data_IF_172948600725
#
_entry.id   IF_172948600725
#
_cell.length_a   1.000
_cell.length_b   1.000
_cell.length_c   1.000
_cell.angle_alpha   90.00
_cell.angle_beta   90.00
_cell.angle_gamma   90.00
#
_symmetry.space_group_name_H-M   'P 1'
#
loop_
_entity.id
_entity.type
_entity.pdbx_description
1 polymer ?
#
# COMPACT_ATOMS: atom_id res chain seq x y z
N UNK A 1 -29.03 -3.18 0.52
CA UNK A 1 -29.11 -1.87 0.12
C UNK A 1 -28.67 -0.98 1.34
N UNK A 2 -27.83 -0.12 1.15
CA UNK A 2 -27.09 0.74 2.66
C UNK A 2 -28.03 1.81 3.19
N UNK A 3 -28.00 1.82 4.21
CA UNK A 3 -28.60 2.77 4.57
C UNK A 3 -27.93 4.07 4.62
N UNK A 4 -28.21 5.33 4.28
CA UNK A 4 -27.59 6.80 4.22
C UNK A 4 -27.31 7.18 5.23
N UNK A 5 -27.64 6.78 6.82
CA UNK A 5 -27.11 6.92 7.51
C UNK A 5 -27.06 6.22 8.82
N UNK A 6 -26.28 4.58 8.53
CA UNK A 6 -25.64 3.77 8.77
C UNK A 6 -25.79 3.89 10.57
N UNK A 7 -26.82 2.71 11.22
CA UNK A 7 -26.87 3.11 12.52
C UNK A 7 -25.53 1.79 12.78
N UNK A 8 -25.22 1.77 14.30
CA UNK A 8 -23.83 1.11 14.65
C UNK A 8 -24.21 0.12 16.02
N UNK A 9 -24.09 -0.65 16.08
CA UNK A 9 -23.72 -1.76 14.72
C UNK A 9 -25.12 -1.40 14.15
N UNK A 10 -24.77 -2.42 12.37
CA UNK A 10 -26.05 -2.14 11.52
C UNK A 10 -26.95 -2.88 12.04
N UNK A 11 -28.03 -3.11 11.51
CA UNK A 11 -29.21 -3.60 11.16
C UNK A 11 -29.03 -5.53 10.76
N UNK A 12 -29.52 -6.44 11.43
CA UNK A 12 -29.49 -7.39 10.43
C UNK A 12 -30.27 -7.55 8.86
N UNK A 13 -30.39 -7.90 7.96
CA UNK A 13 -31.21 -8.07 7.29
C UNK A 13 -32.03 -9.10 6.81
N UNK A 14 -32.96 -9.04 7.26
CA UNK A 14 -33.91 -10.44 7.59
C UNK A 14 -34.40 -10.72 6.53
N UNK A 15 -33.96 -10.10 4.84
CA UNK A 15 -34.67 -10.69 3.53
C UNK A 15 -33.13 -11.52 2.78
N UNK A 16 -31.68 -11.29 3.55
CA UNK A 16 -31.05 -12.42 2.92
C UNK A 16 -31.57 -13.77 3.37
N UNK A 17 -31.07 -14.61 2.28
CA UNK A 17 -31.03 -16.00 2.77
C UNK A 17 -29.86 -16.03 3.09
N UNK A 18 -29.67 -17.55 3.75
CA UNK A 18 -28.45 -17.84 4.48
C UNK A 18 -27.49 -17.99 3.60
N UNK A 19 -27.67 -18.62 2.46
CA UNK A 19 -26.93 -18.78 1.09
C UNK A 19 -26.15 -17.76 0.47
N UNK A 20 -27.03 -16.48 0.40
CA UNK A 20 -26.49 -14.81 0.71
C UNK A 20 -25.16 -14.24 1.36
N UNK A 21 -25.84 -14.81 2.75
CA UNK A 21 -24.61 -13.98 4.18
C UNK A 21 -23.74 -15.07 3.81
N UNK A 22 -23.61 -16.48 3.60
CA UNK A 22 -22.65 -17.38 3.34
C UNK A 22 -21.70 -16.19 2.25
N UNK A 23 -22.13 -16.25 1.13
CA UNK A 23 -21.57 -15.56 -0.32
C UNK A 23 -20.80 -14.46 0.09
N UNK A 24 -21.49 -13.48 0.85
CA UNK A 24 -21.13 -12.68 1.36
C UNK A 24 -20.01 -12.12 2.11
N UNK A 25 -19.86 -13.50 3.28
CA UNK A 25 -18.96 -13.60 4.28
C UNK A 25 -17.21 -14.12 3.47
N UNK A 26 -17.93 -14.75 2.81
CA UNK A 26 -16.95 -16.01 1.49
C UNK A 26 -16.10 -14.19 1.11
N UNK A 27 -17.13 -13.67 0.44
CA UNK A 27 -16.35 -12.55 -0.16
C UNK A 27 -15.38 -11.31 -0.08
N UNK A 28 -15.71 -11.22 1.62
CA UNK A 28 -15.37 -10.24 2.46
C UNK A 28 -14.00 -10.94 2.97
N UNK A 29 -13.60 -12.46 3.13
CA UNK A 29 -12.68 -13.47 3.07
C UNK A 29 -11.31 -13.48 2.77
N UNK A 30 -12.16 -13.44 0.95
CA UNK A 30 -11.38 -13.46 -0.52
C UNK A 30 -10.55 -12.48 -0.35
N UNK A 31 -11.02 -11.41 0.48
CA UNK A 31 -10.06 -10.26 0.28
C UNK A 31 -9.01 -10.27 0.95
N UNK A 32 -8.37 -11.22 1.89
CA UNK A 32 -7.14 -11.60 2.59
C UNK A 32 -6.48 -12.36 1.36
N UNK A 33 -6.79 -12.98 0.41
CA UNK A 33 -5.73 -13.68 -0.23
C UNK A 33 -5.99 -13.62 -1.34
N UNK A 34 -6.82 -13.39 -2.07
CA UNK A 34 -7.04 -12.41 -3.65
C UNK A 34 -7.37 -11.27 -4.03
N UNK A 35 -7.64 -10.44 -2.77
CA UNK A 35 -7.84 -9.12 -3.24
C UNK A 35 -8.91 -8.68 -3.79
N UNK A 36 -9.18 -7.70 -4.72
CA UNK A 36 -10.10 -7.11 -4.78
C UNK A 36 -11.19 -8.13 -6.10
N UNK A 37 -10.50 -9.09 -7.13
CA UNK A 37 -11.08 -10.22 -7.36
C UNK A 37 -12.04 -10.75 -7.59
N UNK A 38 -12.37 -11.21 -6.31
CA UNK A 38 -13.41 -11.89 -5.76
C UNK A 38 -14.93 -11.04 -5.55
N UNK A 39 -14.77 -10.00 -5.19
CA UNK A 39 -15.72 -9.05 -4.77
C UNK A 39 -16.34 -8.33 -6.15
N UNK A 40 -15.63 -8.39 -6.76
CA UNK A 40 -15.54 -7.71 -8.33
C UNK A 40 -16.20 -8.40 -9.17
N UNK A 41 -16.37 -10.17 -8.98
CA UNK A 41 -16.64 -10.68 -9.94
C UNK A 41 -18.33 -11.42 -9.24
N UNK A 42 -18.07 -11.06 -7.95
CA UNK A 42 -19.68 -11.35 -7.44
C UNK A 42 -20.68 -10.24 -7.78
N UNK A 43 -20.16 -9.22 -7.50
CA UNK A 43 -20.55 -7.89 -7.86
C UNK A 43 -21.08 -7.88 -9.17
N UNK A 44 -20.24 -7.82 -10.42
CA UNK A 44 -20.50 -7.89 -11.26
C UNK A 44 -21.38 -9.24 -12.25
N UNK A 45 -21.59 -10.25 -11.67
CA UNK A 45 -22.81 -11.26 -11.96
C UNK A 45 -24.00 -11.18 -11.30
N UNK A 46 -24.07 -10.58 -9.95
CA UNK A 46 -24.82 -10.55 -9.31
C UNK A 46 -25.68 -8.90 -9.58
N UNK A 47 -25.51 -8.01 -9.51
CA UNK A 47 -25.69 -6.51 -9.59
C UNK A 47 -26.97 -6.03 -10.27
N UNK A 48 -27.39 -6.99 -11.09
CA UNK A 48 -28.78 -6.54 -11.93
C UNK A 48 -29.94 -7.60 -11.30
N UNK A 49 -29.49 -8.54 -10.50
CA UNK A 49 -30.29 -9.22 -9.72
C UNK A 49 -31.10 -8.68 -8.61
N UNK A 50 -32.74 -8.19 -8.94
CA UNK A 50 -33.07 -7.76 -7.14
C UNK A 50 -33.15 -8.75 -5.75
N UNK A 51 -33.01 -9.71 -6.28
CA UNK A 51 -33.58 -10.62 -5.05
C UNK A 51 -32.01 -10.81 -4.51
N UNK A 52 -30.88 -10.63 -5.18
CA UNK A 52 -29.29 -10.49 -4.46
C UNK A 52 -29.06 -8.91 -3.78
N UNK A 53 -29.59 -7.91 -3.53
CA UNK A 53 -29.54 -6.80 -2.41
C UNK A 53 -28.54 -6.90 -1.51
N UNK A 54 -28.91 -7.70 -0.51
CA UNK A 54 -27.59 -8.16 0.55
C UNK A 54 -26.18 -8.54 -0.09
N UNK A 55 -25.97 -9.45 -0.76
CA UNK A 55 -24.81 -9.68 -1.62
C UNK A 55 -24.37 -8.30 -2.48
N UNK A 56 -25.23 -8.06 -3.37
CA UNK A 56 -24.83 -6.87 -4.24
C UNK A 56 -24.28 -6.08 -3.15
N UNK A 57 -24.45 -5.17 -1.94
CA UNK A 57 -24.14 -4.34 -0.99
C UNK A 57 -23.19 -4.71 -0.58
N UNK A 58 -22.69 -6.07 -0.48
CA UNK A 58 -21.42 -6.35 0.71
C UNK A 58 -20.66 -6.86 -0.32
N UNK A 59 -20.91 -6.99 -1.57
CA UNK A 59 -19.87 -7.16 -2.57
C UNK A 59 -19.32 -5.43 -2.92
N UNK A 60 -19.89 -4.76 -2.97
CA UNK A 60 -19.42 -3.61 -3.03
C UNK A 60 -18.53 -2.92 -2.23
N UNK A 61 -18.86 -3.00 -0.96
CA UNK A 61 -18.78 -2.84 0.15
C UNK A 61 -17.09 -3.32 0.10
N UNK A 62 -16.95 -4.81 0.24
CA UNK A 62 -15.48 -5.50 -0.35
C UNK A 62 -14.92 -4.83 -0.91
N UNK A 63 -15.40 -4.70 -2.30
CA UNK A 63 -14.57 -3.85 -3.15
C UNK A 63 -14.08 -2.78 -3.16
N UNK A 64 -14.64 -1.73 -2.38
CA UNK A 64 -14.55 -0.78 -2.41
C UNK A 64 -13.34 -0.65 -0.90
N UNK A 65 -13.60 -1.11 -0.42
CA UNK A 65 -12.37 -1.49 0.94
C UNK A 65 -11.24 -2.02 0.29
N UNK A 66 -11.14 -2.99 -0.56
CA UNK A 66 -10.14 -3.71 -1.35
C UNK A 66 -9.63 -2.40 -1.94
N UNK A 67 -9.88 -2.28 -3.15
CA UNK A 67 -9.43 -0.48 -3.67
C UNK A 67 -8.84 0.31 -2.59
N UNK A 68 -9.34 0.78 -1.73
CA UNK A 68 -8.88 1.78 -0.69
C UNK A 68 -7.76 0.97 0.18
N UNK A 69 -7.60 -0.24 0.51
CA UNK A 69 -6.28 -0.61 0.25
C UNK A 69 -5.06 -0.57 -0.56
N UNK A 70 -5.40 -0.63 -1.60
CA UNK A 70 -4.33 -0.81 -3.05
C UNK A 70 -4.18 0.61 -2.81
N UNK A 71 -4.84 1.68 -3.28
CA UNK A 71 -4.24 3.08 -2.57
C UNK A 71 -3.24 3.21 -1.44
N UNK A 72 -3.81 2.68 -0.56
CA UNK A 72 -2.92 2.60 0.65
C UNK A 72 -1.14 1.78 0.71
N UNK A 73 -1.45 0.78 0.23
CA UNK A 73 -0.61 0.32 -0.20
C UNK A 73 0.49 0.85 -0.84
N UNK A 74 -0.16 1.38 -2.23
CA UNK A 74 0.88 2.40 -3.14
C UNK A 74 1.15 3.32 -2.35
N UNK A 75 0.44 3.76 -1.40
CA UNK A 75 1.12 5.25 -0.84
C UNK A 75 2.20 4.42 0.21
N UNK A 76 2.08 3.63 0.81
CA UNK A 76 3.00 2.82 1.93
C UNK A 76 4.23 2.92 1.15
N UNK A 77 4.26 2.38 -0.18
CA UNK A 77 5.21 1.88 -0.90
C UNK A 77 5.90 3.13 -1.58
N UNK A 78 5.22 4.07 -1.62
CA UNK A 78 5.87 5.71 -2.22
C UNK A 78 7.03 5.94 -0.86
N UNK A 79 6.07 6.23 0.09
CA UNK A 79 6.80 6.35 1.38
C UNK A 79 8.17 6.06 1.71
N UNK A 80 7.42 4.39 1.84
CA UNK A 80 9.22 3.65 2.09
C UNK A 80 10.26 4.07 1.13
N UNK A 81 9.82 4.44 -0.26
CA UNK A 81 11.33 4.67 -0.95
C UNK A 81 11.70 6.39 -0.64
N UNK A 82 11.09 6.83 -0.26
CA UNK A 82 11.47 8.55 0.40
C UNK A 82 12.32 8.33 1.03
N UNK A 83 11.94 7.43 2.22
CA UNK A 83 12.30 7.46 3.45
C UNK A 83 13.64 6.99 3.50
N UNK A 84 13.58 5.54 2.93
CA UNK A 84 15.18 4.69 2.04
C UNK A 84 16.16 6.05 1.70
N UNK A 85 15.64 6.68 0.79
CA UNK A 85 16.14 7.10 0.14
C UNK A 85 17.23 8.94 0.63
N UNK A 86 16.15 9.07 1.91
CA UNK A 86 16.57 10.63 2.60
C UNK A 86 17.64 9.74 3.31
N UNK A 87 17.45 8.61 4.04
CA UNK A 87 18.37 7.61 4.57
C UNK A 87 20.09 7.87 4.12
N UNK A 88 19.77 7.66 2.60
CA UNK A 88 21.08 6.79 1.78
C UNK A 88 21.69 8.73 1.91
N UNK A 89 21.06 9.44 1.39
CA UNK A 89 21.16 10.69 0.73
C UNK A 89 21.76 11.27 2.53
N UNK A 90 21.75 11.20 3.99
CA UNK A 90 22.10 11.52 4.93
C UNK A 90 23.16 11.10 5.13
N UNK A 91 23.30 9.51 4.52
CA UNK A 91 24.60 9.07 4.96
C UNK A 91 25.81 9.36 3.82
N UNK A 92 25.71 9.62 2.73
CA UNK A 92 26.23 9.84 1.95
C UNK A 92 26.89 11.58 1.96
N UNK A 93 25.93 12.56 2.76
CA UNK A 93 26.22 14.14 3.42
C UNK A 93 27.15 13.61 4.30
N UNK A 94 26.81 12.64 5.20
CA UNK A 94 27.94 12.28 6.58
C UNK A 94 29.37 11.92 5.97
N UNK A 95 29.55 11.13 4.97
CA UNK A 95 30.34 10.45 4.15
C UNK A 95 31.57 11.64 3.25
N UNK A 96 30.69 12.24 2.81
CA UNK A 96 31.60 13.27 2.04
C UNK A 96 32.08 14.50 3.29
N UNK A 97 31.31 14.96 4.38
CA UNK A 97 31.70 15.67 5.40
C UNK A 97 33.28 15.20 5.98
N UNK A 98 33.08 14.11 6.57
CA UNK A 98 34.38 13.52 7.03
C UNK A 98 35.38 13.40 5.94
N UNK A 99 35.39 12.71 4.98
CA UNK A 99 36.59 12.22 3.93
C UNK A 99 37.09 13.46 2.97
N UNK A 100 36.03 14.35 3.19
CA UNK A 100 36.72 15.92 2.29
C UNK A 100 37.63 16.36 3.69
N UNK A 101 37.40 16.44 5.22
CA UNK A 101 38.23 17.00 5.80
C UNK A 101 39.72 16.24 5.94
N UNK A 102 39.48 14.83 5.71
CA UNK A 102 40.45 14.00 6.23
C UNK A 102 41.25 14.44 5.10
N UNK A 103 40.71 14.12 3.56
CA UNK A 103 41.52 14.71 2.13
C UNK A 103 42.17 15.83 1.91
N UNK A 104 41.25 17.21 2.86
CA UNK A 104 41.99 18.47 2.45
C UNK A 104 43.29 18.65 3.63
N UNK A 105 42.83 17.88 4.54
CA UNK A 105 44.25 17.92 5.75
C UNK A 105 45.40 17.02 4.88
N UNK A 106 44.86 15.99 4.43
CA UNK A 106 46.09 14.92 3.90
C UNK A 106 46.87 15.88 2.76
N UNK A 107 46.40 16.49 1.84
CA UNK A 107 46.53 17.52 0.56
C UNK A 107 47.40 18.36 1.58
N UNK A 108 47.26 19.00 2.43
CA UNK A 108 47.82 20.22 3.45
C UNK A 108 48.95 19.60 3.63
N UNK A 109 49.56 18.23 4.07
CA UNK A 109 50.45 17.51 4.28
C UNK A 109 51.55 17.40 3.15
N UNK A 110 50.87 17.56 2.15
CA UNK A 110 51.57 17.10 1.02
C UNK A 110 51.51 15.69 0.27
N UNK A 111 50.46 14.81 0.79
CA UNK A 111 50.07 13.67 0.79
C UNK A 111 49.06 13.69 0.00
N UNK A 112 49.33 12.90 -1.43
CA UNK A 112 48.03 12.41 -2.48
C UNK A 112 46.96 11.38 -1.92
N UNK A 113 46.19 11.90 -1.04
CA UNK A 113 45.41 10.82 -0.39
C UNK A 113 43.97 10.45 -1.73
N UNK A 114 43.82 9.15 -1.32
CA UNK A 114 42.79 8.64 -2.08
C UNK A 114 41.36 8.30 -1.17
N UNK A 115 40.04 8.43 -1.76
CA UNK A 115 39.23 8.35 -1.33
C UNK A 115 38.97 6.75 -1.06
N UNK A 116 38.36 6.27 -0.07
CA UNK A 116 38.15 4.67 -0.40
C UNK A 116 36.89 4.03 -1.03
N UNK A 117 35.92 4.76 -2.05
CA UNK A 117 35.23 4.64 -2.90
C UNK A 117 35.37 5.65 -3.65
N UNK A 118 35.28 5.88 -5.01
CA UNK A 118 35.43 6.39 -5.67
C UNK A 118 35.51 6.04 -7.72
N UNK A 119 34.38 6.40 -8.27
CA UNK A 119 34.43 6.36 -9.41
C UNK A 119 35.39 7.20 -10.01
N UNK A 120 36.32 6.91 -10.78
CA UNK A 120 37.60 7.52 -11.43
C UNK A 120 37.06 7.92 -13.01
N UNK A 121 36.14 8.53 -12.99
CA UNK A 121 35.63 9.24 -14.47
C UNK A 121 36.86 9.77 -15.19
N UNK A 122 37.26 10.74 -14.57
CA UNK A 122 38.47 11.47 -14.62
C UNK A 122 39.97 10.92 -14.15
N UNK A 123 40.66 11.15 -15.27
CA UNK A 123 41.94 10.12 -15.47
C UNK A 123 42.97 11.08 -15.51
#
# INVERSE_FOLDING_TARGET
MSDPNPSFPPAVDESASQDDRTMAMLTHLSGILLGFIVPLIIWLVNKDNPSKGFLNDQSKEALNFQITLLFVYIIGIILSIILIGALVNMVAWVACLVLSIIAGLKAKDGIAYRYPFAIRLIK
#
